data_IF_429342617128
#
_entry.id   IF_429342617128
#
_cell.length_a   1.000
_cell.length_b   1.000
_cell.length_c   1.000
_cell.angle_alpha   90.00
_cell.angle_beta   90.00
_cell.angle_gamma   90.00
#
_symmetry.space_group_name_H-M   'P 1'
#
loop_
_entity.id
_entity.type
_entity.pdbx_description
1 polymer ?
#
# COMPACT_ATOMS: atom_id res chain seq x y z
N UNK A 1 6.15 -6.03 -4.03
CA UNK A 1 7.01 -6.13 -2.41
C UNK A 1 5.54 -6.35 -2.29
N UNK A 2 5.38 -7.05 -0.59
CA UNK A 2 4.34 -7.36 -0.18
C UNK A 2 3.79 -6.23 0.48
N UNK A 3 2.38 -5.76 0.12
CA UNK A 3 1.62 -4.48 0.78
C UNK A 3 1.33 -4.36 1.81
N UNK A 4 1.16 -3.65 2.44
CA UNK A 4 1.33 -3.59 3.75
C UNK A 4 -0.13 -3.73 4.00
N UNK A 5 -1.30 -3.52 3.63
CA UNK A 5 -2.59 -3.31 3.90
C UNK A 5 -3.49 -4.56 3.24
N UNK A 6 -3.44 -5.21 2.14
CA UNK A 6 -3.74 -6.34 1.67
C UNK A 6 -2.81 -7.51 1.20
N UNK A 7 -1.43 -7.65 2.09
CA UNK A 7 -0.82 -8.66 1.90
C UNK A 7 -0.17 -9.43 0.36
N UNK A 8 -0.42 -8.70 -0.62
CA UNK A 8 -0.74 -9.09 -1.96
C UNK A 8 1.12 -8.62 -2.24
N UNK A 9 1.32 -9.47 -3.16
CA UNK A 9 2.83 -9.38 -3.98
C UNK A 9 2.86 -8.17 -4.66
N UNK A 10 1.86 -7.77 -5.43
CA UNK A 10 2.17 -7.13 -6.52
C UNK A 10 1.95 -5.27 -6.33
N UNK A 11 2.87 -4.96 -4.93
CA UNK A 11 3.17 -3.68 -4.71
C UNK A 11 4.40 -3.37 -5.46
N UNK A 12 4.74 -2.14 -5.93
CA UNK A 12 6.59 -1.74 -6.56
C UNK A 12 6.08 -0.16 -6.79
N UNK A 13 7.35 0.10 -7.18
CA UNK A 13 7.57 1.21 -7.08
C UNK A 13 6.87 2.35 -7.96
N UNK A 14 6.06 3.31 -7.95
CA UNK A 14 5.75 3.89 -9.13
C UNK A 14 6.50 5.32 -9.37
N UNK A 15 6.91 5.95 -8.05
CA UNK A 15 7.87 7.34 -8.53
C UNK A 15 9.07 7.34 -7.29
N UNK A 16 9.75 8.40 -7.72
CA UNK A 16 11.13 8.56 -6.94
C UNK A 16 10.71 10.45 -7.25
N UNK A 17 11.27 10.32 -5.44
CA UNK A 17 11.83 11.92 -5.29
C UNK A 17 12.37 12.68 -6.28
N UNK A 18 12.14 13.71 -7.02
CA UNK A 18 13.18 14.72 -8.01
C UNK A 18 14.20 14.79 -6.93
N UNK A 19 14.30 15.04 -5.90
CA UNK A 19 15.56 15.08 -4.78
C UNK A 19 16.03 13.42 -4.65
N UNK A 20 17.12 13.12 -5.01
CA UNK A 20 17.80 11.68 -4.94
C UNK A 20 17.86 11.46 -3.07
N UNK A 21 17.34 10.52 -2.85
CA UNK A 21 17.39 9.93 -1.58
C UNK A 21 16.55 10.16 -0.96
N UNK A 22 15.78 11.14 -1.28
CA UNK A 22 14.41 12.17 0.09
C UNK A 22 13.41 10.39 0.07
N UNK A 23 12.96 10.36 -0.74
CA UNK A 23 11.58 8.95 -0.48
C UNK A 23 11.41 8.22 -2.38
N UNK A 24 11.07 7.35 -1.97
CA UNK A 24 10.26 6.05 -2.97
C UNK A 24 8.87 6.34 -2.60
N UNK A 25 8.05 6.20 -3.58
CA UNK A 25 6.70 6.10 -3.84
C UNK A 25 6.16 4.71 -4.03
N UNK A 26 5.52 3.69 -3.70
CA UNK A 26 5.15 2.73 -3.86
C UNK A 26 3.67 2.60 -3.89
N UNK A 27 3.35 1.46 -4.82
CA UNK A 27 1.63 1.50 -4.45
C UNK A 27 1.15 -0.12 -5.24
N UNK A 28 0.49 -0.42 -4.46
CA UNK A 28 -0.16 -2.18 -4.89
C UNK A 28 -1.43 -2.03 -6.06
N UNK A 29 -1.41 -3.01 -7.09
CA UNK A 29 -2.16 -2.50 -7.98
C UNK A 29 -3.38 -3.21 -7.68
N UNK A 30 -3.36 -4.03 -6.65
CA UNK A 30 -4.80 -5.00 -5.96
C UNK A 30 -5.71 -3.82 -5.48
N UNK A 31 -5.24 -3.11 -4.43
CA UNK A 31 -6.10 -2.59 -3.72
C UNK A 31 -5.69 -0.90 -3.60
N UNK A 32 -4.63 -0.41 -4.78
CA UNK A 32 -4.80 1.34 -5.05
C UNK A 32 -3.69 1.65 -3.46
N UNK A 33 -3.58 1.10 -2.53
CA UNK A 33 -2.77 1.64 -1.40
C UNK A 33 -1.02 2.23 -1.97
N UNK A 34 -0.91 3.76 -1.70
CA UNK A 34 0.03 3.69 -2.07
C UNK A 34 0.77 4.18 -0.79
N UNK A 35 2.47 4.75 -0.85
CA UNK A 35 2.78 4.71 0.43
C UNK A 35 4.45 5.27 0.02
N UNK A 36 4.92 5.97 0.75
CA UNK A 36 6.58 6.63 0.75
C UNK A 36 7.14 5.74 1.64
N UNK A 37 8.73 5.43 1.14
CA UNK A 37 9.45 4.86 1.65
C UNK A 37 9.60 5.70 3.54
N UNK A 38 9.58 6.99 3.55
CA UNK A 38 9.48 7.88 4.56
C UNK A 38 8.27 7.22 5.41
N UNK A 39 7.58 7.09 5.56
CA UNK A 39 6.23 6.51 5.96
C UNK A 39 6.58 5.48 7.17
N UNK A 40 6.25 5.40 8.58
CA UNK A 40 5.97 5.18 9.63
C UNK A 40 5.92 3.18 9.05
N UNK A 41 6.35 2.43 10.05
CA UNK A 41 6.46 0.80 9.89
C UNK A 41 4.69 0.69 9.84
N UNK A 42 3.84 1.49 10.55
CA UNK A 42 2.56 1.00 10.49
C UNK A 42 2.00 1.67 9.22
N UNK A 43 2.67 1.87 8.15
CA UNK A 43 2.24 2.52 7.21
C UNK A 43 3.24 1.41 5.87
N UNK A 44 4.23 1.02 6.66
CA UNK A 44 5.21 0.33 5.21
C UNK A 44 5.00 -1.23 5.30
N UNK A 45 5.19 -1.71 6.95
CA UNK A 45 5.36 -3.24 7.23
C UNK A 45 4.44 -4.11 7.29
N UNK A 46 3.89 -4.84 6.62
CA UNK A 46 3.00 -5.83 6.53
C UNK A 46 2.52 -5.94 8.38
N UNK A 47 3.64 -6.48 8.74
CA UNK A 47 3.41 -6.62 9.63
C UNK A 47 2.97 -5.82 11.14
N UNK A 48 3.20 -4.78 10.48
CA UNK A 48 3.20 -3.53 11.76
C UNK A 48 1.80 -2.97 11.45
N UNK A 49 1.28 -3.34 10.02
CA UNK A 49 -0.16 -2.56 10.03
C UNK A 49 -1.21 -2.56 10.12
N UNK A 50 -2.06 -1.84 10.61
CA UNK A 50 -3.01 -1.98 11.73
C UNK A 50 -4.21 -2.95 11.20
N UNK A 51 -4.71 -4.09 12.03
CA UNK A 51 -5.67 -5.04 11.31
C UNK A 51 -6.94 -4.81 10.60
N UNK A 52 -7.46 -3.52 11.68
CA UNK A 52 -8.73 -2.75 11.55
C UNK A 52 -8.82 -2.34 10.04
N UNK A 53 -7.89 -1.71 9.20
CA UNK A 53 -7.83 -0.98 8.11
C UNK A 53 -7.31 -1.99 6.81
N UNK A 54 -6.99 -3.36 7.40
CA UNK A 54 -6.28 -3.91 6.39
C UNK A 54 -7.94 -4.32 4.93
N UNK A 55 -7.45 -5.21 4.15
CA UNK A 55 -8.47 -5.13 2.86
C UNK A 55 -7.93 -6.64 2.49
N UNK A 56 -9.11 -7.67 2.80
CA UNK A 56 -9.30 -8.87 2.09
C UNK A 56 -9.56 -8.78 0.55
N UNK A 57 -9.51 -9.43 -0.34
CA UNK A 57 -9.90 -10.16 -1.78
C UNK A 57 -11.31 -9.65 -1.71
N UNK A 58 -12.28 -9.96 -0.37
CA UNK A 58 -13.36 -10.06 -0.74
C UNK A 58 -13.98 -8.72 -0.33
N UNK A 59 -13.23 -7.65 0.31
CA UNK A 59 -14.27 -6.62 0.81
C UNK A 59 -13.58 -5.34 -0.75
N UNK A 60 -12.51 -5.99 -1.31
CA UNK A 60 -12.22 -4.94 -2.80
C UNK A 60 -13.14 -5.80 -3.87
N UNK A 61 -13.79 -6.70 -3.68
CA UNK A 61 -14.56 -6.71 -4.45
C UNK A 61 -16.04 -6.67 -4.45
N UNK A 62 -16.38 -6.61 -2.93
CA UNK A 62 -17.60 -6.43 -2.44
C UNK A 62 -17.56 -4.73 -2.43
N UNK A 63 -16.85 -4.34 -2.36
CA UNK A 63 -16.83 -2.96 -2.30
C UNK A 63 -17.80 -1.99 -3.15
N UNK A 64 -18.98 -1.68 -2.28
CA UNK A 64 -19.91 -0.50 -2.89
C UNK A 64 -18.88 0.71 -3.82
N UNK A 65 -20.18 0.38 -5.01
CA UNK A 65 -19.42 1.37 -6.29
C UNK A 65 -20.24 2.71 -5.66
N UNK A 66 -19.57 4.21 -5.82
CA UNK A 66 -19.93 5.02 -5.73
C UNK A 66 -20.52 5.63 -6.84
N UNK A 67 -22.31 5.48 -6.68
CA UNK A 67 -22.78 6.43 -7.90
C UNK A 67 -22.99 7.52 -7.78
#
# INVERSE_FOLDING_TARGET
MICPRCRSTEAGTVAHSPVAGHWTMNSCSVCWYAWRSTEPATATDPDAYPVEFRLTAEDITTAPRLV
#
